data_IF_437734174496
#
_entry.id   IF_437734174496
#
_cell.length_a   1.000
_cell.length_b   1.000
_cell.length_c   1.000
_cell.angle_alpha   90.00
_cell.angle_beta   90.00
_cell.angle_gamma   90.00
#
_symmetry.space_group_name_H-M   'P 1'
#
loop_
_entity.id
_entity.type
_entity.pdbx_description
1 polymer ?
#
# COMPACT_ATOMS: atom_id res chain seq x y z
N UNK A 1 11.40 -19.03 1.08
CA UNK A 1 10.69 -18.19 1.69
C UNK A 1 11.36 -16.80 2.62
N UNK A 2 11.49 -15.66 2.47
CA UNK A 2 11.94 -14.80 3.45
C UNK A 2 10.99 -15.00 4.57
N UNK A 3 11.98 -14.58 6.08
CA UNK A 3 11.27 -14.32 6.96
C UNK A 3 11.27 -12.85 7.27
N UNK A 4 11.84 -12.06 6.59
CA UNK A 4 12.13 -10.53 6.56
C UNK A 4 10.88 -10.00 5.88
N UNK A 5 9.41 -10.45 5.24
CA UNK A 5 8.29 -9.78 4.96
C UNK A 5 7.92 -9.00 6.21
N UNK A 6 6.96 -7.89 5.93
CA UNK A 6 6.35 -6.94 6.85
C UNK A 6 5.31 -7.66 6.71
N UNK A 7 4.03 -8.18 8.03
CA UNK A 7 3.08 -9.15 7.70
C UNK A 7 2.16 -7.94 8.50
N UNK A 8 0.92 -7.05 7.69
CA UNK A 8 0.21 -6.68 8.84
C UNK A 8 -1.44 -7.12 8.93
N UNK A 9 -1.50 -6.98 9.84
CA UNK A 9 -3.45 -7.87 10.13
C UNK A 9 -4.11 -6.70 10.77
N UNK A 10 -5.02 -5.78 10.33
CA UNK A 10 -5.89 -5.07 10.58
C UNK A 10 -7.29 -5.13 10.32
N UNK A 11 -8.20 -4.79 11.72
CA UNK A 11 -9.88 -5.15 11.58
C UNK A 11 -10.49 -3.48 10.78
N UNK A 12 -11.32 -3.75 10.55
CA UNK A 12 -12.49 -2.32 9.75
C UNK A 12 -13.70 -2.66 9.54
N UNK A 13 -13.99 -1.80 10.86
CA UNK A 13 -15.32 -1.77 10.84
C UNK A 13 -16.30 -1.18 8.93
N UNK A 14 -16.05 -2.01 8.22
CA UNK A 14 -16.53 -1.36 6.86
C UNK A 14 -16.62 -2.76 6.32
N UNK A 15 -17.51 -2.53 5.05
CA UNK A 15 -17.10 -3.78 4.23
C UNK A 15 -16.70 -3.81 3.09
N UNK A 16 -15.68 -5.05 2.73
CA UNK A 16 -14.90 -4.95 1.82
C UNK A 16 -14.63 -3.84 0.49
N UNK A 17 -15.88 -3.51 -0.11
CA UNK A 17 -15.88 -2.86 -1.13
C UNK A 17 -15.76 -1.03 -0.39
N UNK A 18 -15.89 -1.05 0.23
CA UNK A 18 -15.29 0.17 0.94
C UNK A 18 -13.96 0.28 1.21
N UNK A 19 -13.49 -0.54 1.84
CA UNK A 19 -11.93 -0.62 1.76
C UNK A 19 -11.40 -0.56 0.82
N UNK A 20 -11.57 -1.37 -0.20
CA UNK A 20 -11.34 -2.03 -1.54
C UNK A 20 -10.92 -0.07 -2.37
N UNK A 21 -12.32 0.58 -1.98
CA UNK A 21 -12.35 2.06 -3.17
C UNK A 21 -11.21 2.57 -2.28
N UNK A 22 -10.75 2.60 -1.02
CA UNK A 22 -9.63 3.67 -0.61
C UNK A 22 -8.40 3.24 -0.83
N UNK A 23 -8.28 1.64 -1.60
CA UNK A 23 -6.90 1.35 -1.68
C UNK A 23 -6.59 1.41 -3.31
N UNK A 24 -7.91 2.02 -4.67
CA UNK A 24 -7.78 1.50 -5.60
C UNK A 24 -8.04 3.09 -6.24
N UNK A 25 -8.93 3.91 -5.83
CA UNK A 25 -9.43 5.30 -5.91
C UNK A 25 -8.58 6.37 -5.95
N UNK A 26 -8.17 6.99 -7.16
CA UNK A 26 -6.82 8.02 -7.15
C UNK A 26 -7.27 8.92 -5.81
N UNK A 27 -8.37 9.38 -5.30
CA UNK A 27 -8.53 10.79 -4.47
C UNK A 27 -8.55 9.95 -3.37
N UNK A 28 -8.89 8.98 -3.05
CA UNK A 28 -9.59 8.05 -1.95
C UNK A 28 -8.21 7.58 -1.85
N UNK A 29 -7.28 7.19 -2.02
CA UNK A 29 -5.73 7.13 -2.00
C UNK A 29 -4.97 8.21 -1.20
N UNK A 30 -5.33 9.35 -1.28
CA UNK A 30 -5.41 10.69 -0.54
C UNK A 30 -5.36 10.60 0.02
N UNK A 31 -6.47 10.37 0.38
CA UNK A 31 -7.49 10.71 2.28
C UNK A 31 -6.69 9.98 3.51
N UNK A 32 -6.05 8.77 3.07
CA UNK A 32 -4.88 7.92 3.81
C UNK A 32 -3.73 8.03 3.89
N UNK A 33 -2.92 8.13 2.95
CA UNK A 33 -1.84 7.54 2.15
C UNK A 33 -1.17 8.70 1.17
N UNK A 34 -1.20 8.25 -0.06
CA UNK A 34 -1.13 9.75 -0.92
C UNK A 34 -1.78 9.18 -1.93
N UNK A 35 -2.14 10.59 -2.66
CA UNK A 35 -3.45 10.30 -4.15
C UNK A 35 -2.13 10.23 -5.06
N UNK A 36 -3.21 9.57 -6.36
CA UNK A 36 -2.42 9.03 -7.44
C UNK A 36 -2.79 9.98 -8.35
N UNK A 37 -2.13 9.08 -9.48
CA UNK A 37 -2.35 9.93 -11.07
C UNK A 37 -3.55 10.19 -11.42
N UNK A 38 -4.20 8.37 -11.46
CA UNK A 38 -4.92 7.96 -12.31
C UNK A 38 -5.26 6.80 -10.77
N UNK A 39 -6.70 5.94 -10.77
CA UNK A 39 -7.40 5.10 -10.11
C UNK A 39 -6.28 4.04 -10.72
N UNK A 40 -6.13 2.71 -9.68
CA UNK A 40 -5.20 1.70 -10.12
C UNK A 40 -6.39 0.74 -11.06
N UNK A 41 -5.47 0.29 -12.13
CA UNK A 41 -6.43 -0.91 -12.80
C UNK A 41 -5.19 -1.42 -12.97
N UNK A 42 -5.86 -2.76 -13.14
CA UNK A 42 -4.72 -4.37 -13.40
C UNK A 42 -3.93 -4.54 -14.56
N UNK A 43 -2.87 -4.58 -14.77
CA UNK A 43 -1.96 -4.55 -15.97
C UNK A 43 -0.88 -3.28 -15.93
N UNK A 44 -1.35 -1.87 -15.90
CA UNK A 44 -1.21 -0.76 -15.31
C UNK A 44 -0.08 -0.10 -14.61
N UNK A 45 0.65 0.60 -14.99
CA UNK A 45 1.74 1.55 -14.24
C UNK A 45 0.81 2.88 -13.20
N UNK A 46 1.28 2.53 -11.95
CA UNK A 46 0.74 3.75 -11.00
C UNK A 46 1.57 4.03 -10.33
N UNK A 47 1.52 5.97 -10.28
CA UNK A 47 1.97 6.37 -9.86
C UNK A 47 1.67 7.43 -8.21
N UNK A 48 1.84 7.31 -6.86
CA UNK A 48 1.68 8.42 -5.60
C UNK A 48 2.53 9.01 -6.00
N UNK A 49 1.76 10.28 -5.64
CA UNK A 49 2.62 11.61 -5.68
C UNK A 49 2.27 12.33 -4.28
N UNK A 50 3.49 13.45 -4.12
CA UNK A 50 3.36 14.25 -2.63
C UNK A 50 3.15 15.66 -3.65
N UNK A 51 3.07 16.42 -3.38
CA UNK A 51 3.08 18.26 -3.94
C UNK A 51 4.61 18.94 -3.11
N UNK A 52 5.27 19.29 -3.79
CA UNK A 52 6.35 19.85 -3.37
C UNK A 52 6.20 21.49 -2.93
N UNK A 53 7.46 21.90 -2.17
CA UNK A 53 6.49 23.44 -1.72
C UNK A 53 6.46 24.64 -2.70
N UNK A 54 6.54 24.18 -3.68
CA UNK A 54 6.20 25.10 -5.28
C UNK A 54 4.48 24.29 -5.41
N UNK A 55 4.16 23.42 -4.80
CA UNK A 55 2.76 23.01 -5.45
C UNK A 55 3.20 22.53 -6.24
N UNK A 56 4.00 22.00 -6.72
CA UNK A 56 4.51 20.63 -8.06
C UNK A 56 4.08 18.98 -7.49
N UNK A 57 3.37 18.34 -8.06
CA UNK A 57 3.60 17.18 -8.03
C UNK A 57 5.19 15.74 -8.32
N UNK A 58 5.50 15.78 -7.02
CA UNK A 58 6.69 14.55 -7.19
C UNK A 58 6.23 13.41 -6.88
N UNK A 59 7.02 12.48 -7.91
CA UNK A 59 6.63 10.59 -7.57
C UNK A 59 7.04 10.72 -6.01
N UNK A 60 6.26 9.91 -5.26
CA UNK A 60 6.62 8.68 -3.98
C UNK A 60 6.67 7.92 -3.97
N UNK A 61 5.79 6.66 -4.51
CA UNK A 61 5.62 5.67 -5.06
C UNK A 61 5.24 5.23 -6.23
N UNK A 62 5.85 4.64 -6.80
CA UNK A 62 5.38 3.85 -8.34
C UNK A 62 5.53 2.32 -8.61
N UNK A 63 4.92 1.78 -9.39
CA UNK A 63 4.81 0.33 -9.23
C UNK A 63 3.90 0.30 -10.75
N UNK A 64 3.29 -1.21 -10.50
CA UNK A 64 2.68 -1.50 -11.03
C UNK A 64 1.30 -2.66 -10.95
N UNK A 65 0.32 -2.65 -11.70
CA UNK A 65 -0.41 -3.02 -10.49
C UNK A 65 -0.57 -4.95 -11.04
N UNK A 66 -0.20 -5.78 -10.76
CA UNK A 66 -0.06 -7.30 -11.38
C UNK A 66 -1.26 -7.71 -11.84
N UNK A 67 -1.97 -7.87 -10.28
CA UNK A 67 -3.46 -8.76 -10.26
C UNK A 67 -4.42 -7.67 -9.37
N UNK A 68 -5.79 -8.00 -9.80
CA UNK A 68 -6.89 -7.06 -9.28
C UNK A 68 -7.85 -7.82 -9.34
N UNK A 69 -8.64 -8.27 -8.00
CA UNK A 69 -9.44 -9.22 -7.90
C UNK A 69 -10.74 -8.69 -6.77
N UNK A 70 -11.31 -8.14 -7.30
CA UNK A 70 -12.20 -7.16 -7.25
C UNK A 70 -13.57 -8.01 -5.68
N UNK A 71 -13.34 -7.57 -4.71
CA UNK A 71 -12.81 -6.63 -3.78
C UNK A 71 -11.51 -7.20 -2.71
N UNK A 72 -11.05 -8.36 -3.28
CA UNK A 72 -10.69 -9.33 -2.26
C UNK A 72 -8.83 -9.68 -2.27
N UNK A 73 -8.31 -9.27 -3.53
CA UNK A 73 -6.83 -9.39 -3.82
C UNK A 73 -6.32 -8.36 -4.54
N UNK A 74 -5.58 -7.72 -4.58
CA UNK A 74 -4.81 -6.25 -5.01
C UNK A 74 -3.23 -6.74 -4.24
N UNK A 75 -2.49 -7.02 -5.67
CA UNK A 75 -0.70 -7.29 -5.78
C UNK A 75 -0.62 -6.12 -6.73
N UNK A 76 0.50 -5.44 -6.00
CA UNK A 76 1.38 -4.21 -6.66
C UNK A 76 2.88 -4.66 -6.60
N UNK A 77 3.62 -4.40 -7.14
CA UNK A 77 5.09 -3.82 -7.05
C UNK A 77 4.80 -2.35 -6.43
N UNK A 78 6.40 -2.05 -5.77
CA UNK A 78 6.23 -1.07 -5.17
C UNK A 78 7.77 -0.54 -5.13
N UNK A 79 7.42 0.82 -5.27
CA UNK A 79 9.02 1.34 -5.17
C UNK A 79 9.54 2.57 -4.80
N UNK A 80 9.90 2.81 -3.99
CA UNK A 80 10.61 4.26 -3.15
C UNK A 80 11.95 4.64 -3.47
N UNK A 81 12.23 6.26 -3.18
CA UNK A 81 13.58 6.26 -3.42
C UNK A 81 14.78 5.63 -3.78
N UNK A 82 14.93 5.03 -1.93
CA UNK A 82 15.85 4.36 -1.43
C UNK A 82 15.96 2.63 -2.30
N UNK A 83 14.95 2.44 -2.93
CA UNK A 83 15.00 1.41 -3.99
C UNK A 83 15.39 1.41 -5.02
N UNK A 84 16.08 2.39 -5.56
CA UNK A 84 17.15 2.49 -6.90
C UNK A 84 16.17 2.24 -8.08
N UNK A 85 14.90 2.20 -8.21
CA UNK A 85 14.10 1.47 -9.26
C UNK A 85 13.68 -0.09 -9.06
N UNK A 86 14.41 -0.54 -8.03
CA UNK A 86 14.10 -2.13 -8.17
C UNK A 86 13.31 -2.27 -7.16
N UNK A 87 12.33 -3.21 -7.51
CA UNK A 87 10.37 -3.60 -7.58
C UNK A 87 10.68 -4.33 -6.47
N UNK A 88 9.79 -3.79 -4.86
CA UNK A 88 9.52 -4.99 -3.79
C UNK A 88 7.83 -5.22 -4.37
N UNK A 89 7.17 -6.36 -3.49
CA UNK A 89 5.74 -6.77 -3.85
C UNK A 89 5.15 -6.32 -2.85
N UNK A 90 3.95 -5.65 -2.79
CA UNK A 90 2.73 -6.02 -1.92
C UNK A 90 1.55 -6.64 -2.29
N UNK A 91 1.48 -7.67 -0.92
CA UNK A 91 0.00 -8.06 -1.32
C UNK A 91 -1.10 -7.61 -0.43
N UNK A 92 -2.53 -7.63 -1.21
CA UNK A 92 -3.69 -7.02 -0.08
C UNK A 92 -4.51 -7.42 0.32
N UNK A 93 -4.87 -8.44 0.96
CA UNK A 93 -6.41 -9.46 1.19
C UNK A 93 -7.14 -9.46 2.46
N UNK A 94 -8.34 -8.49 1.48
CA UNK A 94 -9.40 -8.12 2.03
C UNK A 94 -10.45 -9.76 2.53
N UNK A 95 -10.58 -9.94 3.79
CA UNK A 95 -11.54 -10.86 4.55
C UNK A 95 -12.71 -10.55 4.64
N UNK A 96 -14.03 -10.68 4.50
CA UNK A 96 -14.99 -10.51 5.54
C UNK A 96 -14.61 -11.06 7.02
N UNK A 97 -15.27 -10.76 7.86
CA UNK A 97 -14.89 -10.66 9.34
C UNK A 97 -16.19 -10.17 10.11
N UNK A 98 -16.57 -10.97 11.07
CA UNK A 98 -17.56 -10.04 12.23
C UNK A 98 -18.27 -8.82 11.37
N UNK A 99 -18.83 -9.17 10.25
CA UNK A 99 -19.61 -7.60 9.67
C UNK A 99 -18.80 -7.23 9.13
N UNK A 100 -17.32 -7.09 8.82
CA UNK A 100 -16.83 -6.03 9.01
C UNK A 100 -15.76 -6.31 7.49
N UNK A 101 -14.38 -6.20 7.75
CA UNK A 101 -13.08 -6.60 7.04
C UNK A 101 -11.85 -7.08 8.13
N UNK A 102 -11.05 -8.00 7.41
CA UNK A 102 -10.11 -8.32 8.01
C UNK A 102 -9.39 -8.18 6.73
N UNK A 103 -7.78 -7.16 6.40
CA UNK A 103 -7.23 -6.93 5.82
C UNK A 103 -5.87 -7.40 6.27
N UNK A 104 -4.65 -8.27 5.80
CA UNK A 104 -3.77 -8.58 5.63
C UNK A 104 -3.07 -7.73 4.28
N UNK A 105 -1.59 -7.02 4.96
CA UNK A 105 -0.82 -6.78 3.81
C UNK A 105 0.69 -7.84 4.02
N UNK A 106 1.18 -7.78 3.07
CA UNK A 106 2.09 -7.98 3.39
C UNK A 106 3.33 -8.08 2.23
N UNK A 107 4.37 -7.02 2.85
CA UNK A 107 5.40 -6.37 1.80
C UNK A 107 6.56 -7.30 1.59
N UNK A 108 7.05 -7.99 0.68
CA UNK A 108 8.37 -8.50 0.41
C UNK A 108 9.15 -8.22 -0.20
N UNK A 109 10.75 -8.48 -0.15
CA UNK A 109 11.22 -7.82 -1.43
C UNK A 109 12.22 -6.93 -0.66
N UNK A 110 12.08 -6.41 0.18
CA UNK A 110 12.71 -5.16 1.05
C UNK A 110 14.37 -5.53 1.27
N UNK A 111 14.57 -6.57 1.99
CA UNK A 111 15.30 -7.13 2.18
C UNK A 111 16.86 -7.56 1.10
N UNK A 112 16.01 -8.18 -0.11
CA UNK A 112 16.26 -8.38 -1.04
C UNK A 112 17.22 -7.39 -1.59
N UNK A 113 16.24 -6.31 -1.93
CA UNK A 113 16.78 -4.85 -2.71
C UNK A 113 17.85 -3.87 -2.08
N UNK A 114 17.49 -3.86 -0.41
CA UNK A 114 18.94 -3.13 -0.29
C UNK A 114 19.61 -3.98 0.43
N UNK A 115 20.09 -5.08 0.84
CA UNK A 115 21.22 -5.53 1.20
C UNK A 115 21.51 -5.44 2.77
N UNK A 116 22.48 -5.12 2.79
CA UNK A 116 23.04 -4.59 4.00
C UNK A 116 22.53 -2.80 4.03
N UNK A 117 22.51 -2.96 5.11
CA UNK A 117 21.39 -2.20 5.76
C UNK A 117 20.02 -2.09 5.40
N UNK A 118 19.48 -3.29 5.40
CA UNK A 118 17.86 -3.23 5.21
C UNK A 118 17.02 -3.23 6.45
N UNK A 119 18.01 -3.41 7.28
CA UNK A 119 16.87 -3.26 9.47
C UNK A 119 16.48 -2.11 8.86
N UNK A 120 17.63 -0.53 8.28
CA UNK A 120 17.41 0.75 8.60
C UNK A 120 15.35 1.01 8.56
N UNK A 121 15.81 0.15 6.55
CA UNK A 121 14.20 0.64 6.30
C UNK A 121 13.19 -0.31 6.37
N UNK A 122 13.49 -1.52 6.72
CA UNK A 122 12.15 -2.32 7.54
C UNK A 122 11.65 -1.56 8.42
N UNK A 123 12.20 -1.08 9.54
CA UNK A 123 12.03 -0.56 10.11
C UNK A 123 11.00 0.47 10.09
N UNK A 124 11.65 1.32 9.66
CA UNK A 124 10.68 2.49 8.73
C UNK A 124 9.48 2.32 8.19
N UNK A 125 9.88 0.94 7.20
CA UNK A 125 8.39 1.21 6.52
C UNK A 125 7.21 0.23 7.42
N UNK A 126 7.82 -0.46 8.46
CA UNK A 126 6.97 -1.41 9.42
C UNK A 126 6.25 -0.64 10.13
N UNK A 127 7.00 0.76 10.70
CA UNK A 127 6.29 1.56 11.35
C UNK A 127 5.31 2.63 10.68
N UNK A 128 5.79 2.77 9.39
CA UNK A 128 5.01 3.62 8.56
C UNK A 128 3.51 3.06 8.39
N UNK A 129 3.93 1.54 8.30
CA UNK A 129 2.63 0.57 7.90
C UNK A 129 1.65 0.98 8.79
N UNK A 130 2.11 1.16 10.26
CA UNK A 130 1.10 0.57 11.19
C UNK A 130 0.55 2.04 11.31
N UNK A 131 1.37 3.31 11.03
CA UNK A 131 0.51 4.56 10.69
C UNK A 131 -0.36 4.63 9.73
N UNK A 132 -0.21 3.93 8.64
CA UNK A 132 -0.76 4.19 7.43
C UNK A 132 -2.02 3.44 7.30
N UNK A 133 -2.10 2.20 7.96
CA UNK A 133 -3.02 1.26 7.94
C UNK A 133 -4.00 2.22 9.14
N UNK A 134 -3.90 2.39 10.58
CA UNK A 134 -3.93 2.85 11.14
C UNK A 134 -5.35 3.99 10.82
N UNK A 135 -4.65 5.31 9.68
CA UNK A 135 -5.13 6.30 9.41
C UNK A 135 -6.52 5.60 8.25
N UNK A 136 -6.56 4.36 7.53
CA UNK A 136 -7.08 3.99 6.55
C UNK A 136 -8.33 3.53 7.41
N UNK A 137 -8.26 2.77 8.43
CA UNK A 137 -9.32 2.50 9.52
C UNK A 137 -9.70 3.66 9.69
N UNK A 138 -9.60 4.55 10.16
CA UNK A 138 -10.12 6.02 11.35
C UNK A 138 -11.00 6.63 9.83
N UNK A 139 -10.04 6.52 8.34
CA UNK A 139 -11.32 7.35 7.57
C UNK A 139 -12.41 6.11 7.57
N UNK A 140 -12.39 4.81 7.29
CA UNK A 140 -13.09 4.47 6.73
C UNK A 140 -14.43 3.40 7.54
N UNK A 141 -14.49 4.07 9.01
CA UNK A 141 -15.24 3.45 10.03
C UNK A 141 -16.42 4.64 9.93
N UNK A 142 -17.62 3.93 9.99
CA UNK A 142 -18.44 4.92 10.44
C UNK A 142 -18.43 5.72 11.65
#
# INVERSE_FOLDING_TARGET
MSTTSIIKSVFFNAPRETVWEFLTDKDKLGIWYHPAESDLVEGQDYSLYRLDEAGEKVPQITGRVLEMKVPWRLVTTFVIGPFQGQETTITWILEEAAGGTRLVLTHEGIAEVMGDGAMHLLMALDHGWDKHLGDLRSQTSP
#
